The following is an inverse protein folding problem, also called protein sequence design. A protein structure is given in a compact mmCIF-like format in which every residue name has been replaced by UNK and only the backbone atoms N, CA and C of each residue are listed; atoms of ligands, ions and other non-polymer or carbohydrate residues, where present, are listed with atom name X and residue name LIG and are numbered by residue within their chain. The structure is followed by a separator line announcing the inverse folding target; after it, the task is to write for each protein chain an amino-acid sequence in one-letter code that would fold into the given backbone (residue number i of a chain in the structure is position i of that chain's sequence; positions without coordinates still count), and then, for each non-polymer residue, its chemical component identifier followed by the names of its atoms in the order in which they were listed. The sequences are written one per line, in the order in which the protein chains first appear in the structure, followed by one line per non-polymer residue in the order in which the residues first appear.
data_IF_106046537613
#
_entry.id   IF_106046537613
#
_cell.length_a   1.000
_cell.length_b   1.000
_cell.length_c   1.000
_cell.angle_alpha   90.00
_cell.angle_beta   90.00
_cell.angle_gamma   90.00
#
_symmetry.space_group_name_H-M   'P 1'
#
loop_
_entity.id
_entity.type
_entity.pdbx_description
1 polymer ?
#
# COMPACT_ATOMS: atom_id res chain seq x y z
N UNK A 1 -9.84 10.81 -18.38
CA UNK A 1 -9.70 10.62 -17.01
C UNK A 1 -8.45 10.89 -16.38
N UNK A 2 -8.50 11.91 -15.85
CA UNK A 2 -7.61 11.98 -14.66
C UNK A 2 -8.14 11.56 -13.17
N UNK A 3 -6.87 10.24 -13.11
CA UNK A 3 -6.85 9.46 -11.85
C UNK A 3 -6.31 10.27 -10.94
N UNK A 4 -7.28 11.24 -10.08
CA UNK A 4 -6.96 12.12 -8.91
C UNK A 4 -6.07 10.70 -8.43
N UNK A 5 -4.68 10.85 -8.20
CA UNK A 5 -3.63 10.06 -7.33
C UNK A 5 -2.68 11.07 -5.75
N UNK A 6 -2.96 10.57 -4.82
CA UNK A 6 -2.39 11.20 -3.95
C UNK A 6 -0.92 10.14 -3.76
N UNK A 7 0.72 10.79 -3.81
CA UNK A 7 1.53 10.28 -3.79
C UNK A 7 2.11 11.06 -2.56
N UNK A 8 2.75 9.68 -1.56
CA UNK A 8 3.55 9.71 -0.17
C UNK A 8 4.50 9.18 0.16
N UNK A 9 5.51 10.20 0.43
CA UNK A 9 6.44 9.88 0.72
C UNK A 9 6.95 8.71 2.17
N UNK A 10 7.84 7.77 2.18
CA UNK A 10 7.64 6.99 3.52
C UNK A 10 8.94 6.06 3.34
N UNK A 11 8.94 5.45 4.50
CA UNK A 11 9.77 4.44 5.04
C UNK A 11 9.17 2.91 5.56
N UNK A 12 9.75 1.97 4.71
CA UNK A 12 9.51 0.20 5.33
C UNK A 12 9.96 0.76 6.56
N UNK A 13 8.63 0.28 8.08
CA UNK A 13 8.50 0.10 9.36
C UNK A 13 8.98 -1.18 9.76
N UNK A 14 8.11 -2.22 8.65
CA UNK A 14 8.51 -3.83 9.37
C UNK A 14 8.10 -4.49 7.74
N UNK A 15 8.63 -5.55 7.46
CA UNK A 15 8.56 -6.70 6.69
C UNK A 15 7.87 -7.93 7.29
N UNK A 16 7.23 -8.27 7.13
CA UNK A 16 6.31 -9.82 7.10
C UNK A 16 6.90 -11.14 6.48
N UNK A 17 7.28 -12.16 6.84
CA UNK A 17 8.07 -12.90 6.05
C UNK A 17 7.17 -13.90 4.98
N UNK A 18 7.88 -14.03 4.02
CA UNK A 18 7.16 -15.29 3.61
C UNK A 18 7.25 -16.69 4.19
N UNK A 19 5.81 -17.27 4.15
CA UNK A 19 5.19 -18.42 5.26
C UNK A 19 4.12 -17.96 5.81
N UNK A 20 3.89 -16.39 6.49
CA UNK A 20 2.97 -16.29 7.26
C UNK A 20 1.69 -16.15 6.14
N UNK A 21 1.57 -16.45 5.29
CA UNK A 21 0.40 -16.17 4.18
C UNK A 21 0.81 -17.35 2.68
N UNK A 22 -0.62 -17.78 2.51
CA UNK A 22 -0.99 -18.85 1.37
C UNK A 22 0.08 -18.68 0.25
N UNK A 23 0.63 -17.44 0.06
CA UNK A 23 0.94 -17.06 -1.44
C UNK A 23 2.56 -17.35 -1.12
N UNK A 24 2.81 -16.78 -0.11
CA UNK A 24 4.79 -16.88 0.24
C UNK A 24 5.57 -16.10 -0.14
N UNK A 25 4.56 -14.53 -0.23
CA UNK A 25 4.83 -13.39 -0.52
C UNK A 25 5.42 -12.55 1.05
N UNK A 26 6.38 -11.76 0.51
CA UNK A 26 6.55 -10.47 1.57
C UNK A 26 5.93 -9.72 1.90
N UNK A 27 5.34 -9.00 2.73
CA UNK A 27 4.56 -8.12 2.94
C UNK A 27 5.43 -7.18 4.14
N UNK A 28 4.70 -5.65 3.62
CA UNK A 28 5.41 -4.90 4.33
C UNK A 28 4.37 -3.93 4.88
N UNK A 29 4.25 -2.99 6.02
CA UNK A 29 4.14 -2.13 6.56
C UNK A 29 4.90 -0.80 5.95
N UNK A 30 4.46 0.52 5.92
CA UNK A 30 4.93 1.92 5.40
C UNK A 30 4.88 2.81 6.80
N UNK A 31 6.04 3.32 6.90
CA UNK A 31 5.64 4.75 7.86
C UNK A 31 5.47 5.79 6.70
N UNK A 32 4.59 6.68 7.00
CA UNK A 32 4.40 7.84 5.96
C UNK A 32 4.70 9.17 6.72
N UNK A 33 5.16 9.90 6.15
CA UNK A 33 5.57 11.36 6.68
C UNK A 33 4.10 12.38 7.00
N UNK A 34 3.46 12.27 7.63
CA UNK A 34 2.98 13.33 8.25
C UNK A 34 1.41 12.74 8.02
N UNK A 35 0.88 11.29 8.43
CA UNK A 35 0.21 10.60 8.34
C UNK A 35 0.59 9.99 10.42
N UNK A 36 -0.79 9.46 10.79
CA UNK A 36 -0.08 8.34 11.84
C UNK A 36 -0.75 7.13 10.75
N UNK A 37 0.54 5.98 10.90
CA UNK A 37 1.13 4.80 9.99
C UNK A 37 -0.09 4.19 9.33
N UNK A 38 0.20 4.71 8.12
CA UNK A 38 -0.61 3.81 7.29
C UNK A 38 -0.24 2.29 6.98
N UNK A 39 -1.14 1.65 7.50
CA UNK A 39 -0.67 0.54 7.61
C UNK A 39 -1.58 -0.08 6.20
N UNK A 40 -0.37 -0.08 5.32
CA UNK A 40 -1.10 -0.66 4.41
C UNK A 40 -0.38 -2.33 3.81
N UNK A 41 -0.89 -3.26 3.97
CA UNK A 41 -0.25 -4.45 3.59
C UNK A 41 -0.29 -4.34 2.10
N UNK A 42 1.05 -4.35 1.60
CA UNK A 42 1.87 -4.30 0.08
C UNK A 42 1.96 -5.56 -0.04
N UNK A 43 1.32 -6.12 -1.29
CA UNK A 43 1.98 -7.27 -2.03
C UNK A 43 2.74 -7.48 -3.18
N UNK A 44 3.65 -6.75 -2.95
CA UNK A 44 4.64 -6.01 -3.92
C UNK A 44 5.46 -7.15 -4.23
N UNK A 45 5.70 -7.54 -6.01
CA UNK A 45 6.81 -8.35 -6.41
C UNK A 45 7.95 -7.58 -6.18
N UNK A 46 9.13 -8.19 -5.01
CA UNK A 46 10.17 -7.29 -5.36
C UNK A 46 10.92 -8.58 -5.49
N UNK A 47 12.23 -8.61 -6.51
CA UNK A 47 13.03 -9.41 -7.03
C UNK A 47 14.16 -9.66 -6.09
N UNK A 48 14.14 -8.27 -5.22
CA UNK A 48 15.69 -7.87 -4.84
C UNK A 48 15.35 -7.99 -2.89
N UNK A 49 13.95 -8.30 -2.79
CA UNK A 49 13.67 -8.39 -1.21
C UNK A 49 13.38 -6.59 -0.66
N UNK A 50 13.05 -6.45 0.45
CA UNK A 50 12.46 -5.31 1.13
C UNK A 50 13.43 -5.26 1.91
N UNK A 51 13.71 -4.11 3.06
CA UNK A 51 15.02 -3.70 3.70
C UNK A 51 13.86 -2.61 4.76
N UNK A 52 14.39 -2.87 6.13
CA UNK A 52 13.58 -2.03 6.65
C UNK A 52 14.33 -0.55 6.91
N UNK A 53 13.69 0.85 6.93
CA UNK A 53 13.91 2.07 6.52
C UNK A 53 14.51 2.03 4.87
N UNK A 54 14.05 1.52 4.80
CA UNK A 54 13.95 1.41 2.75
C UNK A 54 12.81 2.93 2.48
N UNK A 55 13.49 3.70 1.50
CA UNK A 55 12.38 5.20 1.60
C UNK A 55 11.71 4.62 0.09
N UNK A 56 10.51 4.65 0.02
CA UNK A 56 9.50 4.29 -0.98
C UNK A 56 8.46 5.56 -0.66
N UNK A 57 7.72 5.04 -2.01
CA UNK A 57 6.73 6.34 -2.30
C UNK A 57 5.26 5.63 -2.77
N UNK A 58 4.30 5.46 -2.05
CA UNK A 58 2.70 5.09 -1.60
C UNK A 58 2.57 6.36 -2.82
N UNK A 59 1.81 5.34 -3.88
CA UNK A 59 0.30 6.37 -4.53
C UNK A 59 -0.34 5.23 -4.72
N UNK A 60 -1.58 6.20 -3.69
CA UNK A 60 -2.82 6.20 -3.68
C UNK A 60 -4.04 6.62 -4.75
N UNK A 61 -4.23 5.54 -5.60
CA UNK A 61 -5.20 5.73 -6.37
C UNK A 61 -6.89 6.02 -6.23
N UNK A 62 -7.29 7.85 -5.88
CA UNK A 62 -8.30 7.51 -5.16
C UNK A 62 -9.47 7.26 -5.99
N UNK A 63 -10.28 6.29 -5.96
CA UNK A 63 -11.32 5.88 -6.90
C UNK A 63 -12.42 7.56 -7.32
N UNK A 64 -12.74 7.39 -8.31
CA UNK A 64 -14.00 8.28 -8.79
C UNK A 64 -15.16 7.87 -8.13
N UNK A 65 -15.56 8.66 -7.10
CA UNK A 65 -17.24 8.47 -6.25
C UNK A 65 -18.11 8.61 -8.00
N UNK A 66 -17.76 7.36 -8.43
CA UNK A 66 -19.22 6.52 -8.87
C UNK A 66 -20.12 6.01 -8.25
N UNK A 67 -20.64 6.59 -7.21
CA UNK A 67 -21.90 6.20 -6.09
C UNK A 67 -22.86 5.53 -7.32
N UNK A 68 -22.63 3.69 -7.02
CA UNK A 68 -23.55 3.11 -7.32
C UNK A 68 -24.51 3.22 -6.22
N UNK A 69 -25.51 4.16 -6.31
CA UNK A 69 -26.84 3.68 -5.80
C UNK A 69 -27.39 2.88 -6.27
N UNK A 70 -27.07 1.84 -5.65
CA UNK A 70 -28.20 0.51 -6.33
C UNK A 70 -29.60 1.27 -6.22
N UNK A 71 -30.06 0.95 -7.11
CA UNK A 71 -31.76 1.31 -6.73
C UNK A 71 -32.29 -0.02 -7.00
N UNK A 72 -32.74 -0.33 -5.16
CA UNK A 72 -33.58 -1.06 -4.75
C UNK A 72 -35.23 -0.73 -4.76
N UNK A 73 -35.32 -1.81 -5.87
CA UNK A 73 -36.69 -1.44 -6.73
C UNK A 73 -37.71 -1.45 -5.74
#
# INVERSE_FOLDING_TARGET
MSTNTVRLAGEIAEISRPGLYLDQRERVTVCVEGAEPLYAELRLPNDRGWSLGQKVMVTIALADSEGSRDKIA
#
